data_IF_695268364596
#
_entry.id   IF_695268364596
#
_cell.length_a   1.000
_cell.length_b   1.000
_cell.length_c   1.000
_cell.angle_alpha   90.00
_cell.angle_beta   90.00
_cell.angle_gamma   90.00
#
_symmetry.space_group_name_H-M   'P 1'
#
loop_
_entity.id
_entity.type
_entity.pdbx_description
1 polymer ?
2 polymer ?
3 non-polymer ?
4 non-polymer ?
5 non-polymer ?
6 water ?
#
# COMPACT_ATOMS: atom_id res chain seq x y z
N UNK A 32 20.45 -14.37 -16.67
CA UNK A 32 20.06 -13.75 -15.40
C UNK A 32 18.81 -12.85 -15.61
N UNK A 33 17.71 -13.08 -14.86
CA UNK A 33 16.51 -12.23 -15.02
C UNK A 33 16.75 -10.79 -14.58
N UNK A 34 15.97 -9.86 -15.14
CA UNK A 34 16.05 -8.45 -14.78
C UNK A 34 15.41 -8.28 -13.40
N UNK A 35 15.78 -7.22 -12.69
CA UNK A 35 15.21 -6.96 -11.38
C UNK A 35 13.70 -6.67 -11.48
N UNK A 36 13.24 -5.95 -12.52
CA UNK A 36 11.80 -5.66 -12.64
C UNK A 36 10.99 -6.95 -12.89
N UNK A 37 11.58 -7.92 -13.64
CA UNK A 37 10.89 -9.18 -13.86
C UNK A 37 10.75 -9.96 -12.56
N UNK A 38 11.72 -9.82 -11.63
CA UNK A 38 11.66 -10.48 -10.32
C UNK A 38 10.53 -9.88 -9.47
N UNK A 39 10.36 -8.54 -9.52
CA UNK A 39 9.28 -7.87 -8.81
C UNK A 39 7.93 -8.31 -9.40
N UNK A 40 7.87 -8.47 -10.72
CA UNK A 40 6.62 -8.89 -11.37
C UNK A 40 6.17 -10.30 -10.95
N UNK A 41 7.11 -11.25 -10.93
CA UNK A 41 6.77 -12.66 -10.68
C UNK A 41 6.30 -12.91 -9.25
N UNK A 42 6.63 -12.00 -8.31
CA UNK A 42 6.21 -12.12 -6.91
C UNK A 42 4.93 -11.34 -6.62
N UNK A 43 4.35 -10.64 -7.62
CA UNK A 43 3.11 -9.87 -7.45
C UNK A 43 1.99 -10.79 -6.96
N UNK A 44 1.41 -10.54 -5.77
CA UNK A 44 0.35 -11.45 -5.27
C UNK A 44 -0.85 -11.54 -6.22
N UNK A 45 -1.53 -12.69 -6.20
CA UNK A 45 -2.76 -12.93 -6.98
C UNK A 45 -3.89 -12.14 -6.31
N UNK A 46 -4.80 -11.55 -7.10
CA UNK A 46 -5.95 -10.79 -6.61
C UNK A 46 -6.82 -11.69 -5.73
N UNK A 47 -7.20 -11.19 -4.54
CA UNK A 47 -8.02 -11.94 -3.58
C UNK A 47 -9.47 -11.52 -3.71
N UNK A 48 -10.38 -12.45 -3.40
CA UNK A 48 -11.83 -12.21 -3.44
C UNK A 48 -12.28 -11.86 -2.01
N UNK A 49 -13.27 -10.96 -1.89
CA UNK A 49 -13.80 -10.52 -0.60
C UNK A 49 -14.75 -11.54 0.04
N UNK A 50 -15.35 -12.39 -0.77
CA UNK A 50 -16.35 -13.36 -0.33
C UNK A 50 -17.65 -12.63 0.01
N UNK A 51 -17.94 -11.55 -0.72
CA UNK A 51 -19.11 -10.71 -0.51
C UNK A 51 -20.31 -11.22 -1.31
N UNK A 52 -21.39 -11.58 -0.60
CA UNK A 52 -22.63 -12.08 -1.22
C UNK A 52 -23.46 -10.90 -1.76
N UNK A 53 -23.57 -10.80 -3.08
CA UNK A 53 -24.33 -9.75 -3.77
C UNK A 53 -25.87 -9.88 -3.63
N UNK A 54 -26.36 -11.09 -3.27
CA UNK A 54 -27.80 -11.38 -3.08
C UNK A 54 -28.37 -10.81 -1.76
N UNK A 55 -27.48 -10.44 -0.83
CA UNK A 55 -27.81 -9.83 0.46
C UNK A 55 -27.67 -8.30 0.23
N UNK A 56 -28.60 -7.44 0.74
CA UNK A 56 -28.44 -5.99 0.50
C UNK A 56 -27.17 -5.41 1.15
N UNK A 57 -26.77 -4.24 0.70
CA UNK A 57 -25.57 -3.59 1.20
C UNK A 57 -25.86 -2.81 2.47
N UNK A 58 -24.80 -2.59 3.23
CA UNK A 58 -24.79 -1.69 4.37
C UNK A 58 -23.35 -1.24 4.48
N UNK A 59 -23.12 -0.03 4.97
CA UNK A 59 -21.76 0.45 5.12
C UNK A 59 -21.02 -0.43 6.13
N UNK A 60 -21.69 -0.78 7.25
CA UNK A 60 -21.08 -1.64 8.28
C UNK A 60 -20.63 -2.99 7.71
N UNK A 61 -21.46 -3.62 6.89
CA UNK A 61 -21.16 -4.91 6.29
C UNK A 61 -19.93 -4.81 5.38
N UNK A 62 -19.88 -3.73 4.57
CA UNK A 62 -18.78 -3.47 3.64
C UNK A 62 -17.48 -3.20 4.42
N UNK A 63 -17.54 -2.33 5.45
CA UNK A 63 -16.36 -2.01 6.26
C UNK A 63 -15.78 -3.28 6.89
N UNK A 64 -16.65 -4.10 7.50
CA UNK A 64 -16.24 -5.35 8.16
C UNK A 64 -15.59 -6.29 7.15
N UNK A 65 -16.27 -6.52 6.00
CA UNK A 65 -15.74 -7.41 4.95
C UNK A 65 -14.37 -6.91 4.47
N UNK A 66 -14.23 -5.60 4.27
CA UNK A 66 -12.96 -5.03 3.81
C UNK A 66 -11.85 -5.21 4.82
N UNK A 67 -12.13 -5.07 6.14
CA UNK A 67 -11.10 -5.34 7.15
C UNK A 67 -10.64 -6.79 7.06
N UNK A 68 -11.59 -7.73 6.88
CA UNK A 68 -11.25 -9.16 6.75
C UNK A 68 -10.37 -9.41 5.52
N UNK A 69 -10.73 -8.78 4.38
CA UNK A 69 -9.95 -8.83 3.14
C UNK A 69 -8.54 -8.25 3.36
N UNK A 70 -8.48 -7.09 4.02
CA UNK A 70 -7.23 -6.39 4.32
C UNK A 70 -6.26 -7.24 5.11
N UNK A 71 -6.78 -8.04 6.04
CA UNK A 71 -5.95 -8.95 6.84
C UNK A 71 -5.26 -9.99 5.96
N UNK A 72 -6.04 -10.58 5.04
CA UNK A 72 -5.54 -11.59 4.10
C UNK A 72 -4.56 -10.98 3.11
N UNK A 73 -4.81 -9.73 2.68
CA UNK A 73 -3.91 -9.02 1.77
C UNK A 73 -2.58 -8.71 2.49
N UNK A 74 -2.65 -8.42 3.80
CA UNK A 74 -1.43 -8.16 4.57
C UNK A 74 -0.61 -9.43 4.80
N UNK A 75 -1.27 -10.59 4.99
CA UNK A 75 -0.51 -11.86 5.09
C UNK A 75 0.24 -12.10 3.76
N UNK A 76 -0.45 -11.89 2.61
CA UNK A 76 0.16 -11.99 1.29
C UNK A 76 1.29 -10.94 1.08
N UNK A 77 1.12 -9.72 1.66
CA UNK A 77 2.14 -8.66 1.55
C UNK A 77 3.44 -9.04 2.26
N UNK A 78 3.34 -9.82 3.38
CA UNK A 78 4.53 -10.28 4.12
C UNK A 78 5.31 -11.26 3.22
N UNK A 79 4.61 -12.23 2.63
CA UNK A 79 5.19 -13.23 1.73
C UNK A 79 5.84 -12.52 0.53
N UNK A 80 5.18 -11.47 0.03
CA UNK A 80 5.66 -10.64 -1.08
C UNK A 80 6.97 -9.93 -0.72
N UNK A 81 6.96 -9.15 0.40
CA UNK A 81 8.12 -8.36 0.84
C UNK A 81 9.37 -9.25 1.05
N UNK A 82 9.18 -10.44 1.63
CA UNK A 82 10.26 -11.42 1.86
C UNK A 82 10.94 -11.85 0.57
N UNK A 83 10.20 -11.78 -0.55
CA UNK A 83 10.76 -12.15 -1.86
C UNK A 83 11.31 -10.97 -2.68
N UNK A 84 11.23 -9.73 -2.15
CA UNK A 84 11.78 -8.57 -2.85
C UNK A 84 13.29 -8.65 -2.69
N UNK A 85 14.08 -8.69 -3.79
CA UNK A 85 15.54 -8.78 -3.64
C UNK A 85 16.12 -7.70 -2.73
N UNK A 86 16.82 -8.13 -1.70
CA UNK A 86 17.44 -7.25 -0.71
C UNK A 86 16.71 -7.13 0.61
N UNK A 87 15.36 -7.23 0.60
CA UNK A 87 14.54 -7.08 1.82
C UNK A 87 14.96 -8.00 2.97
N UNK A 88 15.14 -9.29 2.70
CA UNK A 88 15.53 -10.27 3.72
C UNK A 88 16.96 -10.08 4.26
N UNK A 89 17.77 -9.23 3.61
CA UNK A 89 19.12 -8.92 4.08
C UNK A 89 19.11 -7.86 5.18
N UNK A 90 17.96 -7.16 5.35
CA UNK A 90 17.83 -6.14 6.40
C UNK A 90 17.65 -6.87 7.71
N UNK A 91 17.96 -6.21 8.84
CA UNK A 91 17.76 -6.78 10.17
C UNK A 91 16.28 -7.12 10.29
N UNK A 92 15.96 -8.27 10.89
CA UNK A 92 14.59 -8.72 11.08
C UNK A 92 13.68 -7.64 11.72
N UNK A 93 14.24 -6.80 12.61
CA UNK A 93 13.50 -5.71 13.26
C UNK A 93 13.13 -4.63 12.25
N UNK A 94 14.01 -4.39 11.24
CA UNK A 94 13.77 -3.40 10.18
C UNK A 94 12.68 -3.91 9.26
N UNK A 95 12.71 -5.22 8.95
CA UNK A 95 11.69 -5.86 8.11
C UNK A 95 10.31 -5.63 8.71
N UNK A 96 10.19 -5.87 10.03
CA UNK A 96 8.95 -5.65 10.78
C UNK A 96 8.52 -4.19 10.76
N UNK A 97 9.47 -3.26 11.00
CA UNK A 97 9.27 -1.82 11.04
C UNK A 97 8.72 -1.31 9.72
N UNK A 98 9.37 -1.68 8.59
CA UNK A 98 8.95 -1.25 7.27
C UNK A 98 7.54 -1.74 6.90
N UNK A 99 7.20 -3.01 7.19
CA UNK A 99 5.86 -3.52 6.92
C UNK A 99 4.81 -2.84 7.78
N UNK A 100 5.14 -2.57 9.05
CA UNK A 100 4.21 -1.89 9.96
C UNK A 100 4.01 -0.43 9.60
N UNK A 101 5.05 0.27 9.13
CA UNK A 101 4.85 1.67 8.72
C UNK A 101 4.06 1.78 7.43
N UNK A 102 4.39 0.94 6.45
CA UNK A 102 3.90 1.05 5.08
C UNK A 102 2.64 0.30 4.72
N UNK A 103 2.11 -0.58 5.59
CA UNK A 103 0.96 -1.43 5.29
C UNK A 103 -0.21 -0.70 4.57
N UNK A 104 -0.68 0.46 5.10
CA UNK A 104 -1.81 1.19 4.48
C UNK A 104 -1.45 1.74 3.11
N UNK A 105 -0.20 2.21 2.94
CA UNK A 105 0.27 2.76 1.66
C UNK A 105 0.25 1.69 0.59
N UNK A 106 0.74 0.47 0.92
CA UNK A 106 0.75 -0.69 0.02
C UNK A 106 -0.66 -1.11 -0.39
N UNK A 107 -1.60 -1.19 0.57
CA UNK A 107 -2.99 -1.58 0.28
C UNK A 107 -3.69 -0.57 -0.56
N UNK A 108 -3.56 0.73 -0.21
CA UNK A 108 -4.21 1.80 -0.95
C UNK A 108 -3.61 1.93 -2.36
N UNK A 109 -2.29 1.70 -2.49
CA UNK A 109 -1.67 1.80 -3.81
C UNK A 109 -2.08 0.63 -4.73
N UNK A 110 -2.09 -0.61 -4.19
CA UNK A 110 -2.51 -1.78 -4.98
C UNK A 110 -4.01 -1.64 -5.31
N UNK A 111 -4.80 -1.07 -4.37
CA UNK A 111 -6.20 -0.78 -4.63
C UNK A 111 -6.33 0.21 -5.80
N UNK A 112 -5.52 1.26 -5.80
CA UNK A 112 -5.51 2.26 -6.87
C UNK A 112 -5.23 1.59 -8.22
N UNK A 113 -4.24 0.68 -8.25
CA UNK A 113 -3.89 -0.06 -9.48
C UNK A 113 -5.07 -0.91 -9.97
N UNK A 114 -5.68 -1.75 -9.08
CA UNK A 114 -6.81 -2.60 -9.48
C UNK A 114 -7.97 -1.76 -9.99
N UNK A 115 -8.24 -0.60 -9.36
CA UNK A 115 -9.32 0.29 -9.76
C UNK A 115 -9.01 0.90 -11.15
N UNK A 116 -7.73 1.23 -11.37
CA UNK A 116 -7.24 1.78 -12.64
C UNK A 116 -7.40 0.78 -13.78
N UNK A 117 -6.97 -0.47 -13.56
CA UNK A 117 -7.05 -1.51 -14.59
C UNK A 117 -8.47 -1.97 -14.88
N UNK A 118 -9.30 -2.09 -13.84
CA UNK A 118 -10.64 -2.66 -13.95
C UNK A 118 -11.67 -1.70 -14.52
N UNK A 119 -11.85 -0.54 -13.88
CA UNK A 119 -12.90 0.38 -14.29
C UNK A 119 -12.51 1.39 -15.37
N UNK A 120 -11.48 2.25 -15.12
CA UNK A 120 -11.07 3.35 -16.00
C UNK A 120 -12.18 4.43 -16.09
N UNK A 121 -13.31 4.22 -15.37
CA UNK A 121 -14.49 5.09 -15.30
C UNK A 121 -14.37 6.28 -14.31
N UNK A 122 -13.99 6.11 -13.00
CA UNK A 122 -13.58 4.89 -12.30
C UNK A 122 -14.28 4.72 -10.92
N UNK A 123 -14.24 3.47 -10.43
CA UNK A 123 -14.81 2.99 -9.18
C UNK A 123 -13.68 2.37 -8.35
N UNK A 124 -13.94 2.13 -7.05
CA UNK A 124 -12.97 1.45 -6.20
C UNK A 124 -13.19 -0.04 -6.30
N UNK A 125 -12.22 -0.75 -6.87
CA UNK A 125 -12.35 -2.18 -7.08
C UNK A 125 -11.51 -2.95 -6.04
N UNK A 126 -12.04 -3.04 -4.78
CA UNK A 126 -11.39 -3.70 -3.64
C UNK A 126 -11.08 -5.16 -3.93
N UNK A 127 -12.02 -5.83 -4.61
CA UNK A 127 -11.91 -7.23 -5.03
C UNK A 127 -12.85 -7.41 -6.25
N UNK A 128 -12.67 -8.45 -7.08
CA UNK A 128 -13.57 -8.63 -8.25
C UNK A 128 -15.05 -8.77 -7.84
N UNK A 129 -15.30 -9.29 -6.61
CA UNK A 129 -16.64 -9.42 -6.04
C UNK A 129 -17.04 -8.27 -5.09
N UNK A 130 -16.19 -7.21 -4.98
CA UNK A 130 -16.58 -6.09 -4.13
C UNK A 130 -16.05 -4.78 -4.69
N UNK A 131 -16.87 -4.17 -5.56
CA UNK A 131 -16.59 -2.91 -6.22
C UNK A 131 -17.56 -1.87 -5.68
N UNK A 132 -17.09 -0.66 -5.39
CA UNK A 132 -17.98 0.42 -4.95
C UNK A 132 -18.59 1.05 -6.20
N UNK A 133 -19.64 0.39 -6.72
CA UNK A 133 -20.39 0.80 -7.90
C UNK A 133 -21.24 2.07 -7.63
N UNK A 134 -21.98 2.56 -8.66
CA UNK A 134 -22.81 3.76 -8.49
C UNK A 134 -23.88 3.61 -7.40
N UNK A 135 -24.51 2.43 -7.30
CA UNK A 135 -25.52 2.13 -6.28
C UNK A 135 -24.89 2.19 -4.87
N UNK A 136 -23.64 1.68 -4.73
CA UNK A 136 -22.91 1.71 -3.46
C UNK A 136 -22.47 3.11 -3.09
N UNK A 137 -22.23 3.97 -4.10
CA UNK A 137 -21.84 5.37 -3.93
C UNK A 137 -22.95 6.22 -3.31
N UNK A 138 -24.21 5.73 -3.36
CA UNK A 138 -25.39 6.40 -2.81
C UNK A 138 -25.54 6.13 -1.32
N UNK A 139 -24.69 5.25 -0.73
CA UNK A 139 -24.71 5.01 0.72
C UNK A 139 -24.32 6.34 1.40
N UNK A 140 -24.82 6.64 2.63
CA UNK A 140 -24.53 7.96 3.22
C UNK A 140 -23.05 8.35 3.28
N UNK A 141 -22.73 9.57 2.76
CA UNK A 141 -21.38 10.16 2.73
C UNK A 141 -20.29 9.29 2.06
N UNK A 142 -20.71 8.34 1.18
CA UNK A 142 -19.80 7.40 0.54
C UNK A 142 -18.70 8.07 -0.27
N UNK A 143 -19.02 9.14 -1.04
CA UNK A 143 -17.99 9.84 -1.83
C UNK A 143 -16.86 10.39 -0.95
N UNK A 144 -17.21 11.02 0.20
CA UNK A 144 -16.19 11.54 1.13
C UNK A 144 -15.34 10.43 1.74
N UNK A 145 -15.92 9.22 1.89
CA UNK A 145 -15.21 8.05 2.42
C UNK A 145 -14.30 7.41 1.36
N UNK A 146 -14.58 7.65 0.07
CA UNK A 146 -13.84 7.04 -1.04
C UNK A 146 -12.86 7.95 -1.79
N UNK A 147 -13.05 9.28 -1.71
CA UNK A 147 -12.28 10.24 -2.53
C UNK A 147 -10.74 10.16 -2.42
N UNK A 148 -10.16 9.88 -1.24
CA UNK A 148 -8.70 9.81 -1.12
C UNK A 148 -8.16 8.59 -1.86
N UNK A 149 -8.89 7.47 -1.79
CA UNK A 149 -8.54 6.24 -2.52
C UNK A 149 -8.82 6.39 -4.02
N UNK A 150 -9.93 7.06 -4.40
CA UNK A 150 -10.23 7.30 -5.82
C UNK A 150 -9.18 8.20 -6.46
N UNK A 151 -8.61 9.14 -5.68
CA UNK A 151 -7.52 10.01 -6.14
C UNK A 151 -6.32 9.18 -6.61
N UNK A 152 -5.97 8.12 -5.86
CA UNK A 152 -4.83 7.26 -6.25
C UNK A 152 -5.04 6.69 -7.66
N UNK A 153 -6.21 6.08 -7.92
CA UNK A 153 -6.52 5.48 -9.21
C UNK A 153 -6.64 6.53 -10.29
N UNK A 154 -7.22 7.69 -9.95
CA UNK A 154 -7.37 8.80 -10.88
C UNK A 154 -5.99 9.26 -11.36
N UNK A 155 -5.01 9.39 -10.44
CA UNK A 155 -3.64 9.80 -10.80
C UNK A 155 -2.91 8.74 -11.63
N UNK A 156 -3.06 7.46 -11.26
CA UNK A 156 -2.44 6.38 -12.04
C UNK A 156 -2.96 6.43 -13.48
N UNK A 157 -4.28 6.68 -13.65
CA UNK A 157 -4.93 6.80 -14.97
C UNK A 157 -4.43 8.05 -15.73
N UNK A 158 -4.42 9.21 -15.05
CA UNK A 158 -3.98 10.49 -15.62
C UNK A 158 -2.55 10.42 -16.12
N UNK A 159 -1.66 9.85 -15.30
CA UNK A 159 -0.25 9.72 -15.63
C UNK A 159 0.05 8.50 -16.52
N UNK A 160 -0.98 7.68 -16.83
CA UNK A 160 -0.84 6.48 -17.67
C UNK A 160 0.32 5.61 -17.19
N UNK A 161 0.32 5.37 -15.87
CA UNK A 161 1.37 4.59 -15.21
C UNK A 161 1.38 3.18 -15.80
N UNK A 162 2.57 2.66 -16.10
CA UNK A 162 2.76 1.33 -16.66
C UNK A 162 2.90 0.30 -15.56
N UNK A 163 2.80 -0.99 -15.93
CA UNK A 163 2.93 -2.09 -15.01
C UNK A 163 4.34 -2.13 -14.39
N UNK A 164 5.39 -1.91 -15.19
CA UNK A 164 6.76 -1.89 -14.68
C UNK A 164 7.00 -0.68 -13.75
N UNK A 165 6.47 0.51 -14.10
CA UNK A 165 6.58 1.70 -13.23
C UNK A 165 5.88 1.39 -11.91
N UNK A 166 4.64 0.85 -11.98
CA UNK A 166 3.84 0.49 -10.80
C UNK A 166 4.60 -0.48 -9.88
N UNK A 167 5.21 -1.54 -10.43
CA UNK A 167 5.95 -2.51 -9.61
C UNK A 167 7.07 -1.86 -8.82
N UNK A 168 7.78 -0.93 -9.47
CA UNK A 168 8.87 -0.19 -8.82
C UNK A 168 8.30 0.74 -7.79
N UNK A 169 7.23 1.46 -8.13
CA UNK A 169 6.58 2.41 -7.20
C UNK A 169 6.08 1.75 -5.94
N UNK A 170 5.41 0.58 -6.06
CA UNK A 170 4.88 -0.14 -4.90
C UNK A 170 6.01 -0.62 -3.98
N UNK A 171 7.14 -1.09 -4.57
CA UNK A 171 8.30 -1.50 -3.76
C UNK A 171 8.84 -0.28 -3.01
N UNK A 172 8.89 0.88 -3.68
CA UNK A 172 9.35 2.11 -3.02
C UNK A 172 8.44 2.54 -1.86
N UNK A 173 7.13 2.23 -1.93
CA UNK A 173 6.20 2.53 -0.84
C UNK A 173 6.50 1.70 0.40
N UNK A 174 7.00 0.48 0.22
CA UNK A 174 7.41 -0.34 1.38
C UNK A 174 8.60 0.34 2.09
N UNK A 175 9.38 1.13 1.33
CA UNK A 175 10.58 1.81 1.82
C UNK A 175 10.36 3.32 1.96
N UNK A 176 9.12 3.76 2.25
CA UNK A 176 8.80 5.20 2.30
C UNK A 176 8.84 5.87 3.69
N UNK A 177 8.91 5.08 4.77
CA UNK A 177 8.98 5.60 6.14
C UNK A 177 9.94 4.78 6.93
N UNK A 178 10.67 5.45 7.83
CA UNK A 178 11.66 4.84 8.72
C UNK A 178 11.49 5.46 10.13
N UNK A 179 12.01 4.85 11.23
CA UNK A 179 11.90 5.52 12.55
C UNK A 179 12.71 6.81 12.54
N UNK A 180 12.39 7.78 13.41
CA UNK A 180 13.14 9.06 13.44
C UNK A 180 14.65 8.86 13.65
N UNK A 181 15.05 7.81 14.41
CA UNK A 181 16.47 7.49 14.66
C UNK A 181 17.07 6.54 13.60
N UNK A 182 16.25 6.16 12.62
CA UNK A 182 16.69 5.28 11.54
C UNK A 182 16.53 3.80 11.84
N UNK A 183 16.96 2.99 10.89
CA UNK A 183 16.90 1.54 10.98
C UNK A 183 18.24 0.97 11.48
N UNK A 184 18.24 -0.31 11.89
CA UNK A 184 19.46 -1.01 12.33
C UNK A 184 20.41 -1.21 11.14
N UNK A 185 19.84 -1.49 9.95
CA UNK A 185 20.56 -1.68 8.68
C UNK A 185 20.36 -0.47 7.77
N UNK A 186 20.56 0.76 8.30
CA UNK A 186 20.35 2.03 7.59
C UNK A 186 21.13 2.14 6.27
N UNK A 187 22.44 1.78 6.28
CA UNK A 187 23.27 1.85 5.05
C UNK A 187 22.75 0.92 3.97
N UNK A 188 22.44 -0.34 4.33
CA UNK A 188 21.92 -1.33 3.39
C UNK A 188 20.52 -0.88 2.90
N UNK A 189 19.67 -0.38 3.81
CA UNK A 189 18.35 0.15 3.43
C UNK A 189 18.50 1.24 2.37
N UNK A 190 19.43 2.20 2.59
CA UNK A 190 19.65 3.29 1.63
C UNK A 190 20.12 2.76 0.28
N UNK A 191 20.91 1.68 0.28
CA UNK A 191 21.39 1.07 -0.97
C UNK A 191 20.23 0.38 -1.68
N UNK A 192 19.39 -0.36 -0.93
CA UNK A 192 18.20 -1.06 -1.46
C UNK A 192 17.26 -0.01 -2.03
N UNK A 193 16.98 1.07 -1.26
CA UNK A 193 16.10 2.15 -1.72
C UNK A 193 16.60 2.79 -3.01
N UNK A 194 17.89 3.14 -3.09
CA UNK A 194 18.48 3.73 -4.30
C UNK A 194 18.33 2.77 -5.51
N UNK A 195 18.56 1.46 -5.27
CA UNK A 195 18.42 0.44 -6.31
C UNK A 195 17.01 0.50 -6.95
N UNK A 196 15.95 0.61 -6.11
CA UNK A 196 14.60 0.64 -6.65
C UNK A 196 14.22 1.99 -7.24
N UNK A 197 14.86 3.10 -6.79
CA UNK A 197 14.67 4.42 -7.42
C UNK A 197 15.25 4.33 -8.84
N UNK A 198 16.44 3.71 -8.97
CA UNK A 198 17.07 3.51 -10.29
C UNK A 198 16.20 2.59 -11.18
N UNK A 199 15.55 1.56 -10.57
CA UNK A 199 14.63 0.66 -11.29
C UNK A 199 13.43 1.45 -11.81
N UNK A 200 12.90 2.39 -10.99
CA UNK A 200 11.80 3.25 -11.43
C UNK A 200 12.26 4.06 -12.65
N UNK A 201 13.50 4.56 -12.60
CA UNK A 201 14.13 5.28 -13.71
C UNK A 201 14.16 4.45 -14.97
N UNK A 202 14.53 3.17 -14.86
CA UNK A 202 14.57 2.24 -16.03
C UNK A 202 13.19 2.06 -16.65
N UNK A 203 12.15 1.94 -15.82
CA UNK A 203 10.76 1.77 -16.28
C UNK A 203 10.27 3.00 -17.04
N UNK A 204 10.64 4.21 -16.53
CA UNK A 204 10.26 5.48 -17.16
C UNK A 204 10.92 5.60 -18.55
N UNK A 205 12.21 5.27 -18.67
CA UNK A 205 12.99 5.35 -19.93
C UNK A 205 12.35 4.51 -21.04
N UNK A 206 11.65 3.41 -20.68
CA UNK A 206 10.97 2.53 -21.64
C UNK A 206 9.78 3.22 -22.32
N UNK A 207 9.30 4.35 -21.76
CA UNK A 207 8.19 5.13 -22.37
C UNK A 207 8.73 5.95 -23.55
N UNK A 208 10.07 5.84 -23.78
CA UNK A 208 10.95 6.35 -24.83
C UNK A 208 10.74 7.83 -25.21
N UNK A 209 10.63 8.67 -24.19
CA UNK A 209 10.59 10.11 -24.36
C UNK A 209 12.01 10.64 -24.33
N UNK A 210 12.20 11.94 -24.57
CA UNK A 210 13.55 12.52 -24.51
C UNK A 210 13.99 12.68 -23.04
N UNK A 211 15.25 13.10 -22.82
CA UNK A 211 15.84 13.32 -21.50
C UNK A 211 14.98 14.28 -20.65
N UNK A 212 14.40 15.32 -21.27
CA UNK A 212 13.55 16.31 -20.62
C UNK A 212 12.21 15.70 -20.20
N UNK A 213 11.62 14.84 -21.06
CA UNK A 213 10.36 14.15 -20.80
C UNK A 213 10.54 13.09 -19.69
N UNK A 214 11.75 12.48 -19.62
CA UNK A 214 12.11 11.48 -18.61
C UNK A 214 12.23 12.14 -17.24
N UNK A 215 12.84 13.34 -17.18
CA UNK A 215 12.97 14.13 -15.94
C UNK A 215 11.58 14.52 -15.44
N UNK A 216 10.70 15.01 -16.35
CA UNK A 216 9.33 15.42 -16.00
C UNK A 216 8.55 14.22 -15.45
N UNK A 217 8.64 13.05 -16.14
CA UNK A 217 7.95 11.84 -15.71
C UNK A 217 8.46 11.37 -14.36
N UNK A 218 9.79 11.44 -14.12
CA UNK A 218 10.35 11.05 -12.83
C UNK A 218 9.83 11.97 -11.72
N UNK A 219 9.72 13.27 -12.01
CA UNK A 219 9.18 14.26 -11.06
C UNK A 219 7.70 13.92 -10.77
N UNK A 220 6.90 13.66 -11.82
CA UNK A 220 5.47 13.36 -11.67
C UNK A 220 5.20 12.09 -10.86
N UNK A 221 5.93 11.01 -11.14
CA UNK A 221 5.75 9.74 -10.45
C UNK A 221 6.19 9.78 -9.00
N UNK A 222 7.32 10.47 -8.74
CA UNK A 222 7.83 10.64 -7.37
C UNK A 222 6.97 11.61 -6.57
N UNK A 223 6.27 12.57 -7.23
CA UNK A 223 5.32 13.46 -6.53
C UNK A 223 4.11 12.63 -6.09
N UNK A 224 3.66 11.69 -6.95
CA UNK A 224 2.56 10.78 -6.60
C UNK A 224 2.96 9.91 -5.40
N UNK A 225 4.22 9.41 -5.39
CA UNK A 225 4.75 8.65 -4.24
C UNK A 225 4.70 9.49 -2.97
N UNK A 226 5.20 10.76 -3.02
CA UNK A 226 5.11 11.64 -1.83
C UNK A 226 3.66 11.85 -1.38
N UNK A 227 2.71 12.05 -2.34
CA UNK A 227 1.30 12.26 -2.01
C UNK A 227 0.65 11.08 -1.26
N UNK A 228 1.24 9.87 -1.37
CA UNK A 228 0.73 8.67 -0.67
C UNK A 228 0.80 8.84 0.85
N UNK A 229 1.81 9.59 1.38
CA UNK A 229 1.87 9.88 2.82
C UNK A 229 0.58 10.61 3.25
N UNK A 230 0.12 11.56 2.42
CA UNK A 230 -1.08 12.34 2.73
C UNK A 230 -2.39 11.55 2.59
N UNK A 231 -2.46 10.66 1.60
CA UNK A 231 -3.59 9.75 1.38
C UNK A 231 -3.71 8.86 2.63
N UNK A 232 -2.58 8.30 3.06
CA UNK A 232 -2.49 7.38 4.19
C UNK A 232 -2.87 8.04 5.50
N UNK A 233 -2.51 9.31 5.70
CA UNK A 233 -2.90 9.98 6.93
C UNK A 233 -4.45 10.03 7.01
N UNK A 234 -5.13 10.26 5.87
CA UNK A 234 -6.59 10.30 5.86
C UNK A 234 -7.14 8.90 6.15
N UNK A 235 -6.58 7.87 5.48
CA UNK A 235 -7.06 6.50 5.66
C UNK A 235 -6.81 5.96 7.06
N UNK A 236 -5.67 6.31 7.67
CA UNK A 236 -5.35 5.91 9.04
C UNK A 236 -6.21 6.66 10.03
N UNK A 237 -6.58 7.92 9.78
CA UNK A 237 -7.51 8.61 10.68
C UNK A 237 -8.83 7.81 10.80
N UNK A 238 -9.35 7.33 9.65
CA UNK A 238 -10.58 6.54 9.58
C UNK A 238 -10.36 5.16 10.25
N UNK A 239 -9.31 4.46 9.84
CA UNK A 239 -8.95 3.15 10.36
C UNK A 239 -8.79 3.17 11.89
N UNK A 240 -7.99 4.12 12.43
CA UNK A 240 -7.76 4.25 13.86
C UNK A 240 -9.05 4.56 14.63
N UNK A 241 -9.89 5.46 14.11
CA UNK A 241 -11.16 5.79 14.77
C UNK A 241 -12.04 4.54 14.90
N UNK A 242 -12.18 3.76 13.80
CA UNK A 242 -13.04 2.56 13.79
C UNK A 242 -12.44 1.43 14.60
N UNK A 243 -11.10 1.39 14.71
CA UNK A 243 -10.46 0.34 15.51
C UNK A 243 -10.67 0.65 17.00
N UNK A 244 -10.43 1.90 17.39
CA UNK A 244 -10.50 2.34 18.78
C UNK A 244 -11.92 2.47 19.31
N UNK A 245 -12.87 2.92 18.49
CA UNK A 245 -14.23 3.07 19.01
C UNK A 245 -14.96 1.72 19.02
N UNK A 246 -14.91 1.01 20.16
CA UNK A 246 -15.51 -0.31 20.30
C UNK A 246 -17.04 -0.27 20.25
N UNK A 247 -17.65 0.92 20.40
CA UNK A 247 -19.11 1.06 20.31
C UNK A 247 -19.60 0.96 18.85
N UNK A 248 -18.68 1.06 17.87
CA UNK A 248 -19.03 0.93 16.45
C UNK A 248 -19.18 -0.53 16.05
N UNK A 249 -18.69 -1.47 16.89
CA UNK A 249 -18.78 -2.92 16.59
C UNK A 249 -18.10 -3.24 15.22
N UNK A 250 -16.99 -2.53 14.92
CA UNK A 250 -16.24 -2.77 13.67
C UNK A 250 -15.05 -3.67 14.00
N UNK A 251 -15.10 -4.90 13.49
CA UNK A 251 -14.10 -5.94 13.69
C UNK A 251 -12.95 -5.84 12.72
N UNK A 252 -11.74 -6.11 13.22
CA UNK A 252 -10.51 -6.17 12.45
C UNK A 252 -9.94 -7.56 12.69
N UNK A 253 -9.38 -8.22 11.66
CA UNK A 253 -8.73 -9.53 11.89
C UNK A 253 -7.43 -9.32 12.66
N UNK A 254 -6.92 -10.39 13.30
CA UNK A 254 -5.68 -10.38 14.09
C UNK A 254 -4.51 -9.70 13.36
N UNK A 255 -4.29 -10.01 12.06
CA UNK A 255 -3.18 -9.42 11.28
C UNK A 255 -3.22 -7.89 11.33
N UNK A 256 -4.40 -7.30 11.11
CA UNK A 256 -4.54 -5.86 11.16
C UNK A 256 -4.53 -5.29 12.56
N UNK A 257 -5.25 -5.94 13.51
CA UNK A 257 -5.31 -5.48 14.90
C UNK A 257 -3.91 -5.41 15.50
N UNK A 258 -3.03 -6.37 15.16
CA UNK A 258 -1.65 -6.37 15.65
C UNK A 258 -0.85 -5.19 15.10
N UNK A 259 -0.95 -4.92 13.79
CA UNK A 259 -0.25 -3.79 13.17
C UNK A 259 -0.79 -2.47 13.72
N UNK A 260 -2.13 -2.33 13.81
CA UNK A 260 -2.77 -1.10 14.30
C UNK A 260 -2.34 -0.80 15.74
N UNK A 261 -2.38 -1.83 16.60
CA UNK A 261 -1.99 -1.72 18.01
C UNK A 261 -0.52 -1.24 18.11
N UNK A 262 0.35 -1.75 17.24
CA UNK A 262 1.76 -1.38 17.16
C UNK A 262 1.97 0.06 16.68
N UNK A 263 1.21 0.51 15.66
CA UNK A 263 1.42 1.80 15.03
C UNK A 263 0.87 3.01 15.78
N UNK A 264 -0.29 2.88 16.43
CA UNK A 264 -0.95 4.00 17.15
C UNK A 264 0.04 4.75 18.10
N UNK A 265 0.83 4.09 19.00
CA UNK A 265 1.78 4.86 19.85
C UNK A 265 2.86 5.58 19.06
N UNK A 266 3.31 5.02 17.92
CA UNK A 266 4.34 5.61 17.08
C UNK A 266 3.89 6.93 16.46
N UNK A 267 2.61 7.02 16.06
CA UNK A 267 2.04 8.27 15.53
C UNK A 267 1.91 9.29 16.67
N UNK A 268 1.58 8.80 17.87
CA UNK A 268 1.42 9.62 19.08
C UNK A 268 2.74 10.26 19.55
N UNK A 269 3.85 9.48 19.56
CA UNK A 269 5.14 10.00 20.03
C UNK A 269 6.07 10.55 18.91
N UNK A 270 5.51 10.76 17.71
CA UNK A 270 6.22 11.30 16.56
C UNK A 270 7.43 10.51 16.08
N UNK A 271 7.45 9.20 16.35
CA UNK A 271 8.53 8.30 15.94
C UNK A 271 8.25 7.76 14.54
N UNK A 272 8.31 8.65 13.55
CA UNK A 272 8.10 8.32 12.15
C UNK A 272 8.70 9.40 11.27
N UNK A 273 9.63 9.02 10.41
CA UNK A 273 10.22 9.93 9.45
C UNK A 273 9.64 9.54 8.08
N UNK A 274 8.82 10.41 7.51
CA UNK A 274 8.22 10.19 6.21
C UNK A 274 9.23 10.63 5.17
N UNK A 275 9.75 9.67 4.37
CA UNK A 275 10.74 10.02 3.35
C UNK A 275 10.07 10.67 2.18
N UNK A 276 10.69 11.74 1.66
CA UNK A 276 10.14 12.49 0.53
C UNK A 276 11.14 12.61 -0.59
N UNK A 277 10.66 12.56 -1.83
CA UNK A 277 11.48 12.80 -3.01
C UNK A 277 11.59 14.30 -3.24
N UNK A 278 10.53 15.05 -2.89
CA UNK A 278 10.48 16.50 -3.05
C UNK A 278 10.28 17.20 -1.70
N UNK A 279 11.23 18.07 -1.29
CA UNK A 279 11.07 18.81 -0.02
C UNK A 279 9.86 19.74 -0.13
N UNK A 280 9.20 20.01 1.01
CA UNK A 280 8.07 20.93 1.03
C UNK A 280 8.55 22.37 0.80
N UNK B 2 4.77 -6.32 21.14
CA UNK B 2 5.15 -7.72 21.03
C UNK B 2 5.26 -8.15 19.56
N UNK B 3 4.14 -8.02 18.78
CA UNK B 3 4.03 -8.31 17.33
C UNK B 3 4.36 -9.77 16.96
N UNK B 4 3.81 -10.72 17.73
CA UNK B 4 4.03 -12.17 17.57
C UNK B 4 3.72 -12.70 16.16
N UNK B 5 2.55 -12.35 15.60
CA UNK B 5 2.10 -12.85 14.30
C UNK B 5 2.99 -12.40 13.14
N UNK B 6 3.32 -11.10 13.04
CA UNK B 6 4.19 -10.58 11.97
C UNK B 6 5.60 -11.21 12.05
N UNK B 7 6.14 -11.36 13.28
CA UNK B 7 7.45 -11.97 13.52
C UNK B 7 7.45 -13.38 12.97
N UNK B 8 6.39 -14.15 13.24
CA UNK B 8 6.21 -15.54 12.79
C UNK B 8 6.14 -15.64 11.27
N UNK B 9 5.36 -14.75 10.63
CA UNK B 9 5.21 -14.76 9.17
C UNK B 9 6.53 -14.44 8.48
N UNK B 10 7.35 -13.61 9.12
CA UNK B 10 8.66 -13.24 8.60
C UNK B 10 9.67 -14.36 8.85
N UNK B 11 9.60 -15.05 10.01
CA UNK B 11 10.50 -16.15 10.41
C UNK B 11 10.24 -17.49 9.73
N UNK B 12 8.98 -17.86 9.51
CA UNK B 12 8.61 -19.14 8.89
C UNK B 12 9.12 -19.25 7.44
N UNK B 13 9.08 -20.46 6.87
CA UNK B 13 9.47 -20.67 5.49
C UNK B 13 8.26 -20.44 4.60
N UNK B 14 8.37 -19.45 3.68
CA UNK B 14 7.38 -18.89 2.72
C UNK B 14 6.82 -17.53 3.20
#
# INVERSE_FOLDING_TARGET
>A
GSIQQATTGVSQETSENPGDKTIVPATLPQLTPTLVSLLEVIEPEVLYAGYDSSVPDSTWRIMTTLNMLGGRQMIAAVKWAKAIPGFRNLHLDDQMTLLQYSWMSLMAFALGWRSYRQSSANLLCFAPDLIINEQRMTLPDMYDQCKHMLYVSSELHRLQVSYEEYLCMKTLLLLSSVPKDGLKSQELFDEIRMTYIKELGKAIVKREGNSSQNWQRFYQLTKLLDSMHEVVENLLNYCFQTFLDKTMSIEFPEMLAEIITNQIPKYSNGNIKKLLFHQK
>B
KENALLRYLLDKDD
#
